data_IF_556054660346
#
_entry.id   IF_556054660346
#
_cell.length_a   1.000
_cell.length_b   1.000
_cell.length_c   1.000
_cell.angle_alpha   90.00
_cell.angle_beta   90.00
_cell.angle_gamma   90.00
#
_symmetry.space_group_name_H-M   'P 1'
#
loop_
_entity.id
_entity.type
_entity.pdbx_description
1 polymer ?
#
# COMPACT_ATOMS: atom_id res chain seq x y z
N UNK A 1 15.14 9.16 -12.63
CA UNK A 1 14.95 7.90 -13.27
C UNK A 1 13.69 8.33 -14.18
N UNK A 2 13.55 7.25 -14.95
CA UNK A 2 12.72 7.46 -15.65
C UNK A 2 11.21 6.69 -15.26
N UNK A 3 10.12 6.88 -14.98
CA UNK A 3 8.94 5.92 -14.22
C UNK A 3 8.21 5.30 -15.40
N UNK A 4 8.58 3.92 -14.96
CA UNK A 4 8.57 2.64 -16.50
C UNK A 4 6.98 2.06 -16.82
N UNK A 5 6.58 2.57 -15.49
CA UNK A 5 4.50 2.14 -15.39
C UNK A 5 4.21 3.07 -14.35
N UNK A 6 2.70 2.57 -14.99
CA UNK A 6 1.67 3.96 -14.15
C UNK A 6 1.20 3.09 -13.18
N UNK A 7 0.85 3.04 -12.01
CA UNK A 7 -0.10 2.66 -11.20
C UNK A 7 -1.36 3.41 -10.44
N UNK A 8 -2.02 2.86 -10.70
CA UNK A 8 -3.62 3.58 -10.56
C UNK A 8 -4.41 2.35 -9.28
N UNK A 9 -5.31 3.13 -8.22
CA UNK A 9 -6.08 2.45 -7.73
C UNK A 9 -7.37 2.48 -8.83
N UNK A 10 -8.28 1.33 -8.99
CA UNK A 10 -9.00 0.47 -9.57
C UNK A 10 -10.27 0.61 -8.96
N UNK A 11 -10.83 -0.05 -7.98
CA UNK A 11 -11.20 0.02 -6.94
C UNK A 11 -11.22 -0.92 -5.52
N UNK A 12 -11.74 -0.73 -4.18
CA UNK A 12 -11.43 -1.05 -3.23
C UNK A 12 -12.79 -2.30 -2.89
N UNK A 13 -12.70 -3.21 -2.06
CA UNK A 13 -13.35 -4.10 -1.20
C UNK A 13 -13.60 -4.18 -0.23
N UNK A 14 -14.17 -4.08 0.83
CA UNK A 14 -14.46 -4.25 1.72
C UNK A 14 -15.47 -5.10 2.16
N UNK A 15 -14.93 -6.39 2.98
CA UNK A 15 -15.87 -7.72 3.31
C UNK A 15 -15.81 -7.80 4.27
N UNK A 16 -15.61 -6.62 5.50
CA UNK A 16 -15.66 -7.23 7.03
C UNK A 16 -14.61 -7.58 7.44
N UNK A 17 -13.88 -8.16 6.74
CA UNK A 17 -13.06 -9.34 7.69
C UNK A 17 -11.18 -8.86 6.84
N UNK A 18 -11.14 -8.37 5.71
CA UNK A 18 -9.73 -7.64 5.18
C UNK A 18 -10.02 -6.48 3.77
N UNK A 19 -9.46 -5.37 3.93
CA UNK A 19 -9.66 -4.30 3.45
C UNK A 19 -8.75 -4.79 1.99
N UNK A 20 -9.42 -4.82 0.83
CA UNK A 20 -8.78 -4.90 -0.54
C UNK A 20 -8.50 -3.73 -1.60
N UNK A 21 -7.52 -3.32 -1.70
CA UNK A 21 -7.20 -3.00 -2.91
C UNK A 21 -6.68 -3.48 -4.09
N UNK A 22 -7.92 -3.40 -5.71
CA UNK A 22 -7.05 -3.69 -6.74
C UNK A 22 -6.47 -2.30 -7.64
N UNK A 23 -5.43 -2.70 -7.60
CA UNK A 23 -4.35 -1.25 -8.72
C UNK A 23 -4.30 -1.69 -9.79
N UNK A 24 -4.22 -1.13 -10.72
CA UNK A 24 -3.73 -1.45 -12.39
C UNK A 24 -2.79 -1.16 -12.30
N UNK A 25 -1.67 -1.84 -13.08
CA UNK A 25 -0.11 -1.36 -13.55
C UNK A 25 -0.92 -1.11 -15.10
N UNK A 26 -0.34 0.11 -15.43
CA UNK A 26 -0.40 -0.08 -16.85
C UNK A 26 1.52 0.25 -17.56
N UNK A 27 1.72 -0.59 -18.53
CA UNK A 27 2.71 -0.93 -19.67
C UNK A 27 4.35 -1.76 -18.49
N UNK A 28 4.90 -2.17 -19.18
CA UNK A 28 5.07 -2.88 -20.79
C UNK A 28 3.17 -4.01 -20.34
N UNK A 29 3.12 -3.72 -19.71
CA UNK A 29 1.99 -5.52 -19.48
C UNK A 29 0.82 -4.50 -18.80
N UNK A 30 -0.69 -4.54 -19.26
CA UNK A 30 -1.71 -4.07 -18.19
C UNK A 30 -2.09 -5.19 -18.05
N UNK A 31 -2.10 -4.66 -16.28
CA UNK A 31 -1.99 -5.78 -14.89
C UNK A 31 -3.05 -5.32 -13.87
N UNK A 32 -4.06 -5.79 -13.49
CA UNK A 32 -4.53 -5.85 -12.36
C UNK A 32 -4.24 -6.72 -11.05
N UNK A 33 -3.44 -5.93 -9.82
CA UNK A 33 -2.93 -6.49 -8.98
C UNK A 33 -4.19 -6.17 -7.61
N UNK A 34 -4.22 -7.07 -6.96
CA UNK A 34 -4.98 -7.14 -5.87
C UNK A 34 -3.79 -7.02 -4.59
N UNK A 35 -3.85 -6.18 -4.00
CA UNK A 35 -3.40 -5.72 -2.72
C UNK A 35 -4.32 -5.80 -1.34
N UNK A 36 -3.17 -6.34 -0.30
CA UNK A 36 -3.85 -6.54 0.94
C UNK A 36 -2.97 -5.64 1.84
N UNK A 37 -3.91 -5.89 2.62
CA UNK A 37 -2.95 -5.58 4.17
C UNK A 37 -3.57 -6.19 5.75
N UNK A 38 -2.69 -6.38 6.48
CA UNK A 38 -3.17 -7.49 7.65
C UNK A 38 -3.56 -6.45 8.71
N UNK A 39 -4.28 -7.35 10.04
CA UNK A 39 -4.53 -6.27 11.39
C UNK A 39 -3.49 -5.72 11.95
N UNK A 40 -2.37 -7.07 12.16
CA UNK A 40 -1.09 -6.61 12.47
C UNK A 40 -1.00 -4.70 12.46
N UNK A 41 -0.58 -4.64 10.84
CA UNK A 41 0.01 -3.82 9.85
C UNK A 41 -1.36 -2.68 10.68
N UNK A 42 -2.50 -2.73 10.19
CA UNK A 42 -3.32 -1.31 10.50
C UNK A 42 -3.39 -1.14 11.73
N UNK A 43 -3.04 -2.19 12.83
CA UNK A 43 -3.09 -1.71 14.18
C UNK A 43 -1.56 -0.72 14.26
N UNK A 44 -0.60 -1.06 13.98
CA UNK A 44 0.85 0.01 13.86
C UNK A 44 0.66 1.34 13.17
N UNK A 45 -0.29 1.23 12.09
CA UNK A 45 -0.36 2.35 11.21
C UNK A 45 -1.68 3.46 11.92
N UNK A 46 -2.58 2.60 12.69
CA UNK A 46 -3.33 3.21 13.29
C UNK A 46 -2.73 3.70 14.61
N UNK A 47 -1.80 3.50 15.51
CA UNK A 47 -1.50 3.67 16.64
C UNK A 47 -0.28 4.99 15.89
N UNK A 48 0.33 5.04 15.10
CA UNK A 48 1.09 6.04 14.19
C UNK A 48 0.17 7.04 14.49
N UNK A 49 -0.78 6.92 14.00
CA UNK A 49 -1.94 8.56 13.62
C UNK A 49 -2.38 8.55 15.15
N UNK A 50 -2.34 8.35 16.15
CA UNK A 50 -3.02 8.18 17.56
C UNK A 50 -4.40 7.65 17.82
N UNK A 51 -4.56 6.73 16.97
CA UNK A 51 -5.96 6.28 16.74
C UNK A 51 -6.13 4.82 17.23
N UNK A 52 -7.02 4.35 17.74
CA UNK A 52 -7.76 2.69 18.10
C UNK A 52 -7.47 2.21 16.73
N UNK A 53 -8.32 2.65 15.77
CA UNK A 53 -8.58 1.72 15.05
C UNK A 53 -8.14 2.78 13.47
N UNK A 54 -7.92 2.39 12.54
CA UNK A 54 -8.18 3.11 10.87
C UNK A 54 -9.87 3.36 10.49
N UNK A 55 -10.23 4.22 9.93
CA UNK A 55 -11.18 4.40 9.13
C UNK A 55 -11.30 3.93 7.95
N UNK A 56 -12.32 3.37 7.17
CA UNK A 56 -12.24 2.94 5.81
C UNK A 56 -11.69 3.93 4.81
N UNK A 57 -11.79 5.03 4.98
CA UNK A 57 -10.76 6.08 3.85
C UNK A 57 -9.80 5.64 4.30
N UNK A 58 -9.38 5.89 5.38
CA UNK A 58 -7.71 5.91 5.48
C UNK A 58 -7.07 4.70 4.90
N UNK A 59 -7.84 3.63 5.63
CA UNK A 59 -7.23 1.98 5.07
C UNK A 59 -7.04 2.04 3.31
N UNK A 60 -8.19 2.46 2.59
CA UNK A 60 -8.40 2.82 0.77
C UNK A 60 -6.94 3.51 1.00
N UNK A 61 -6.77 4.98 1.26
CA UNK A 61 -5.40 5.15 1.11
C UNK A 61 -3.71 4.95 1.20
N UNK A 62 -4.25 4.25 2.22
CA UNK A 62 -2.57 3.29 2.91
C UNK A 62 -2.72 2.43 2.09
N UNK A 63 -3.45 1.34 1.59
CA UNK A 63 -3.51 0.20 0.59
C UNK A 63 -3.06 0.93 -0.81
N UNK A 64 -3.48 1.85 -1.46
CA UNK A 64 -3.38 2.61 -2.97
C UNK A 64 -1.78 2.80 -2.38
N UNK A 65 -1.03 3.37 -1.72
CA UNK A 65 0.21 4.25 -1.62
C UNK A 65 1.15 2.51 -1.13
N UNK A 66 0.50 2.06 -0.55
CA UNK A 66 1.54 0.49 0.08
C UNK A 66 0.98 -0.18 -0.99
N UNK A 67 0.52 -0.31 -1.95
CA UNK A 67 0.31 -1.31 -2.93
C UNK A 67 1.37 -0.65 -4.20
N UNK A 68 1.04 0.53 -4.47
CA UNK A 68 2.32 1.29 -5.25
C UNK A 68 3.60 0.80 -5.28
N UNK A 69 4.06 1.02 -3.73
CA UNK A 69 5.27 0.85 -3.11
C UNK A 69 5.38 -0.76 -3.46
N UNK A 70 4.60 -1.49 -3.11
CA UNK A 70 5.11 -3.32 -3.37
C UNK A 70 4.78 -3.39 -4.72
N UNK A 71 4.25 -2.67 -5.73
CA UNK A 71 4.44 -2.90 -7.00
C UNK A 71 5.76 -2.68 -7.70
N UNK A 72 6.02 -1.56 -7.12
CA UNK A 72 7.23 -0.92 -7.62
C UNK A 72 8.17 -1.55 -7.28
N UNK A 73 8.21 -2.29 -6.02
CA UNK A 73 9.83 -3.00 -5.62
C UNK A 73 9.39 -4.35 -6.35
N UNK A 74 8.61 -4.86 -6.41
CA UNK A 74 8.37 -6.36 -7.28
C UNK A 74 8.83 -6.17 -8.78
N UNK A 75 8.24 -5.71 -9.10
CA UNK A 75 8.67 -4.94 -10.29
C UNK A 75 10.45 -4.72 -10.85
N UNK A 76 11.33 -3.71 -9.41
CA UNK A 76 12.52 -3.51 -9.56
C UNK A 76 13.21 -4.91 -9.47
N UNK A 77 13.14 -5.63 -8.11
CA UNK A 77 13.36 -6.54 -7.52
C UNK A 77 13.53 -7.81 -8.62
N UNK A 78 12.65 -8.10 -8.82
CA UNK A 78 12.22 -9.19 -9.27
C UNK A 78 11.86 -9.20 -10.50
N UNK A 79 11.46 -8.11 -11.23
CA UNK A 79 11.03 -8.34 -12.91
C UNK A 79 9.83 -8.49 -13.39
N UNK A 80 8.45 -9.61 -11.95
CA UNK A 80 7.46 -9.54 -12.55
C UNK A 80 6.12 -9.56 -11.01
N UNK A 81 5.38 -9.62 -11.27
CA UNK A 81 4.70 -9.20 -9.70
C UNK A 81 4.02 -10.28 -9.76
N UNK A 82 3.67 -11.06 -8.58
CA UNK A 82 3.03 -12.43 -7.88
C UNK A 82 1.76 -11.66 -7.52
N UNK A 83 0.58 -11.21 -7.96
CA UNK A 83 -0.75 -10.79 -7.07
C UNK A 83 -1.22 -12.30 -6.12
N UNK A 84 -2.09 -12.62 -5.10
CA UNK A 84 -2.17 -10.88 -4.23
C UNK A 84 -0.95 -10.79 -3.71
N UNK A 85 -0.41 -9.33 -3.24
CA UNK A 85 0.58 -8.44 -2.65
C UNK A 85 0.12 -8.36 -1.63
N UNK A 86 0.78 -8.99 -0.14
CA UNK A 86 0.23 -8.47 1.25
C UNK A 86 1.19 -7.45 2.17
N UNK A 87 0.68 -6.42 2.31
CA UNK A 87 1.94 -5.72 3.19
C UNK A 87 1.91 -6.37 4.35
N UNK A 88 2.80 -6.63 4.63
CA UNK A 88 3.37 -7.55 5.74
C UNK A 88 3.98 -6.64 7.16
N UNK A 89 4.70 -7.16 8.13
CA UNK A 89 5.40 -6.78 8.50
C UNK A 89 7.23 -6.92 8.34
N UNK A 90 7.11 -7.35 7.47
CA UNK A 90 9.09 -7.33 7.17
C UNK A 90 8.87 -6.20 5.84
N UNK A 91 7.61 -5.50 5.05
CA UNK A 91 7.37 -4.67 4.18
C UNK A 91 7.35 -3.18 5.19
N UNK A 92 6.75 -3.14 6.01
CA UNK A 92 6.90 -2.26 6.87
C UNK A 92 8.25 -1.92 7.75
N UNK A 93 9.26 -3.08 8.14
CA UNK A 93 9.84 -2.99 8.79
C UNK A 93 11.35 -2.95 8.57
N UNK A 94 11.10 -3.53 6.89
CA UNK A 94 12.49 -3.07 5.60
C UNK A 94 13.25 -2.08 5.99
N UNK A 95 12.44 -1.08 6.24
CA UNK A 95 13.26 0.49 6.26
C UNK A 95 12.64 1.57 7.49
N UNK A 96 13.44 1.65 7.88
CA UNK A 96 13.40 2.40 9.57
C UNK A 96 12.21 3.87 9.02
N UNK A 97 11.16 4.06 9.26
CA UNK A 97 10.55 5.29 9.20
C UNK A 97 9.57 4.96 7.77
N UNK A 98 9.32 3.26 7.20
CA UNK A 98 9.14 3.51 6.46
C UNK A 98 7.06 3.40 6.70
N UNK A 99 6.63 3.50 7.93
CA UNK A 99 5.45 3.50 8.59
C UNK A 99 4.73 5.01 8.31
N UNK A 100 5.76 5.67 8.55
CA UNK A 100 5.71 7.14 8.53
C UNK A 100 5.28 7.86 7.29
N UNK A 101 6.79 7.54 5.94
CA UNK A 101 6.30 7.87 4.74
C UNK A 101 5.39 7.07 3.88
N UNK A 102 4.72 5.95 4.63
CA UNK A 102 3.46 5.36 4.17
C UNK A 102 2.42 6.30 4.36
N UNK A 103 2.39 6.92 5.78
CA UNK A 103 1.28 7.59 6.14
C UNK A 103 1.24 8.92 5.43
N UNK A 104 2.95 9.74 5.19
CA UNK A 104 2.65 10.72 4.19
C UNK A 104 2.30 10.72 3.05
N UNK A 105 2.30 9.75 2.28
CA UNK A 105 2.03 9.41 0.65
C UNK A 105 0.82 9.26 0.98
N UNK A 106 -0.05 8.54 1.79
CA UNK A 106 -1.46 8.77 2.10
C UNK A 106 -2.13 9.97 2.32
N UNK A 107 -1.37 10.76 2.57
CA UNK A 107 -1.85 12.59 2.95
C UNK A 107 -2.53 12.04 4.58
N UNK A 108 -2.19 11.26 5.19
CA UNK A 108 -2.81 10.77 6.32
C UNK A 108 -1.64 11.47 7.69
N UNK A 109 -0.71 12.25 7.73
CA UNK A 109 0.48 12.43 8.22
C UNK A 109 0.83 14.18 7.71
N UNK A 110 0.86 15.21 8.20
CA UNK A 110 1.18 16.30 7.58
C UNK A 110 2.78 16.21 7.21
N UNK A 111 3.49 16.36 6.25
CA UNK A 111 4.75 16.65 5.23
C UNK A 111 5.57 17.24 6.21
N UNK A 112 6.56 16.56 6.89
CA UNK A 112 7.72 16.98 7.85
C UNK A 112 9.01 17.85 6.85
N UNK A 113 8.65 18.99 6.48
CA UNK A 113 9.64 19.82 6.14
C UNK A 113 10.89 19.42 7.01
#
# INVERSE_FOLDING_TARGET
MKQLFEVSLDRCVDDGVCDRAFLKVSEPYETEVEVRTTDEIESVLARELGKSELAASDRKAILAIGGDYLIRECLEVHGHIDSPLLMTSDFLFRRPGMERQLLHGAGLLPDER
#
